data_IF_122356589565
#
_entry.id   IF_122356589565
#
_cell.length_a   1.000
_cell.length_b   1.000
_cell.length_c   1.000
_cell.angle_alpha   90.00
_cell.angle_beta   90.00
_cell.angle_gamma   90.00
#
_symmetry.space_group_name_H-M   'P 1'
#
loop_
_entity.id
_entity.type
_entity.pdbx_description
1 polymer ?
#
# COMPACT_ATOMS: atom_id res chain seq x y z
N UNK A 1 22.61 -16.83 -19.48
CA UNK A 1 24.08 -15.71 -19.98
C UNK A 1 23.63 -14.45 -19.96
N UNK A 2 24.41 -13.44 -19.61
CA UNK A 2 24.26 -12.33 -19.44
C UNK A 2 24.65 -11.44 -21.08
N UNK A 3 23.13 -11.01 -21.59
CA UNK A 3 22.74 -10.30 -22.32
C UNK A 3 23.92 -9.55 -22.87
N UNK A 4 24.74 -9.16 -23.93
CA UNK A 4 25.37 -8.28 -24.26
C UNK A 4 25.36 -6.61 -24.13
N UNK A 5 24.23 -6.57 -24.34
CA UNK A 5 23.14 -5.27 -23.94
C UNK A 5 23.02 -4.83 -22.57
N UNK A 6 23.22 -6.10 -22.02
CA UNK A 6 23.22 -5.96 -20.18
C UNK A 6 24.70 -5.33 -20.12
N UNK A 7 25.87 -5.92 -20.56
CA UNK A 7 27.11 -6.11 -20.08
C UNK A 7 27.50 -4.44 -20.33
N UNK A 8 26.72 -4.32 -21.26
CA UNK A 8 26.78 -2.33 -21.68
C UNK A 8 26.52 -1.70 -20.79
N UNK A 9 25.31 -1.96 -20.09
CA UNK A 9 24.21 -1.32 -19.25
C UNK A 9 25.04 -1.20 -17.89
N UNK A 10 25.77 -2.24 -17.36
CA UNK A 10 26.16 -2.56 -16.30
C UNK A 10 27.34 -1.58 -16.49
N UNK A 11 28.39 -1.13 -17.47
CA UNK A 11 29.66 -1.09 -17.86
C UNK A 11 29.39 0.63 -17.58
N UNK A 12 28.32 1.50 -17.39
CA UNK A 12 27.52 2.30 -17.81
C UNK A 12 27.32 3.31 -19.04
N UNK A 13 27.28 2.48 -20.10
CA UNK A 13 27.16 2.79 -21.45
C UNK A 13 26.13 3.38 -21.50
N UNK A 14 25.33 4.17 -21.28
CA UNK A 14 23.94 4.24 -20.86
C UNK A 14 23.66 5.80 -20.79
N UNK A 15 23.02 6.34 -22.01
CA UNK A 15 22.02 8.01 -22.06
C UNK A 15 21.55 8.54 -20.73
N UNK A 16 21.52 9.46 -21.07
CA UNK A 16 20.15 10.28 -19.92
C UNK A 16 18.96 9.74 -20.34
N UNK A 17 18.35 9.31 -21.26
CA UNK A 17 17.18 8.67 -21.52
C UNK A 17 17.03 7.09 -21.48
N UNK A 18 17.98 6.41 -21.26
CA UNK A 18 17.73 4.73 -20.19
C UNK A 18 18.29 4.25 -21.55
N UNK A 19 18.78 4.58 -23.21
CA UNK A 19 19.14 3.93 -24.01
C UNK A 19 20.91 4.05 -24.04
N UNK A 20 21.34 2.71 -24.76
CA UNK A 20 22.87 2.34 -24.67
C UNK A 20 23.52 3.77 -25.58
N UNK A 21 24.22 4.48 -25.00
CA UNK A 21 25.40 5.17 -25.49
C UNK A 21 26.15 4.80 -26.39
N UNK A 22 25.69 4.26 -27.81
CA UNK A 22 26.51 3.90 -28.77
C UNK A 22 27.28 4.31 -29.20
N UNK A 23 28.21 5.72 -29.38
CA UNK A 23 29.05 6.72 -29.61
C UNK A 23 30.46 6.38 -28.35
N UNK A 24 29.94 6.33 -27.06
CA UNK A 24 31.03 6.14 -25.87
C UNK A 24 30.83 4.84 -26.11
N UNK A 25 30.30 3.47 -25.68
CA UNK A 25 30.69 1.99 -25.88
C UNK A 25 31.83 2.01 -27.05
N UNK A 26 31.19 2.60 -28.53
CA UNK A 26 32.53 2.30 -29.61
C UNK A 26 33.80 2.95 -29.07
N UNK A 27 33.79 3.94 -28.17
CA UNK A 27 34.80 4.65 -28.65
C UNK A 27 35.63 3.67 -27.42
N UNK A 28 35.09 2.95 -26.46
CA UNK A 28 35.67 2.47 -25.47
C UNK A 28 35.85 1.00 -25.65
N UNK A 29 34.78 0.29 -26.44
CA UNK A 29 35.56 -0.79 -27.18
C UNK A 29 36.56 -1.23 -28.71
N UNK A 30 36.95 0.11 -28.84
CA UNK A 30 37.03 0.22 -29.78
C UNK A 30 36.74 -0.07 -31.30
N UNK A 31 35.54 -0.01 -31.20
CA UNK A 31 34.66 -0.44 -32.78
C UNK A 31 34.58 0.71 -33.78
N UNK A 32 35.23 0.54 -34.98
CA UNK A 32 34.84 1.53 -35.97
C UNK A 32 33.64 2.01 -36.41
N UNK A 33 32.76 0.60 -36.66
CA UNK A 33 31.51 0.61 -37.53
C UNK A 33 30.13 1.11 -35.91
N UNK A 34 29.42 1.11 -36.58
CA UNK A 34 27.94 0.97 -35.51
C UNK A 34 27.54 -0.13 -35.87
N UNK A 35 27.56 -0.62 -37.07
CA UNK A 35 27.10 -1.54 -37.52
C UNK A 35 27.39 -2.90 -36.56
N UNK A 36 28.99 -3.04 -36.69
CA UNK A 36 28.96 -4.13 -35.85
C UNK A 36 29.04 -3.84 -34.35
N UNK A 37 28.89 -2.99 -33.55
CA UNK A 37 27.98 -2.73 -32.38
C UNK A 37 26.34 -3.18 -32.30
N UNK A 38 25.65 -2.95 -33.29
CA UNK A 38 24.12 -3.11 -33.68
C UNK A 38 24.14 -4.68 -33.93
N UNK A 39 24.89 -5.20 -34.69
CA UNK A 39 25.19 -6.90 -34.85
C UNK A 39 25.54 -7.72 -33.74
N UNK A 40 26.27 -7.44 -32.92
CA UNK A 40 26.91 -7.65 -31.78
C UNK A 40 25.73 -7.47 -30.72
N UNK A 41 24.94 -6.63 -30.23
CA UNK A 41 24.09 -6.58 -29.66
C UNK A 41 22.46 -7.14 -29.77
N UNK A 42 22.65 -7.38 -31.19
CA UNK A 42 20.81 -8.45 -31.70
C UNK A 42 21.49 -10.31 -31.83
N UNK A 43 22.81 -10.40 -32.34
CA UNK A 43 22.97 -11.70 -32.59
C UNK A 43 23.43 -12.18 -31.02
N UNK A 44 23.54 -11.37 -29.96
CA UNK A 44 24.54 -11.44 -28.36
C UNK A 44 26.17 -12.00 -28.74
N UNK A 45 26.68 -11.97 -30.14
CA UNK A 45 28.11 -12.22 -30.65
C UNK A 45 29.21 -11.38 -30.08
N UNK A 46 29.11 -10.38 -29.19
CA UNK A 46 30.18 -9.74 -28.79
C UNK A 46 31.62 -10.80 -28.72
N UNK A 47 32.79 -9.91 -29.32
CA UNK A 47 34.14 -10.03 -29.31
C UNK A 47 34.50 -10.76 -27.59
N UNK A 48 34.88 -12.14 -27.25
CA UNK A 48 35.57 -12.33 -26.02
C UNK A 48 35.94 -11.44 -24.95
N UNK A 49 37.27 -10.28 -26.03
CA UNK A 49 38.29 -9.49 -25.61
C UNK A 49 37.09 -8.28 -25.00
N UNK A 50 36.13 -7.84 -25.94
CA UNK A 50 34.87 -6.84 -25.29
C UNK A 50 34.61 -6.98 -24.11
N UNK A 51 33.84 -8.19 -24.10
CA UNK A 51 33.12 -9.20 -22.44
C UNK A 51 34.27 -8.69 -21.42
N UNK A 52 35.51 -8.95 -21.61
CA UNK A 52 36.70 -9.10 -20.78
C UNK A 52 36.73 -7.94 -19.85
N UNK A 53 36.68 -6.80 -21.18
CA UNK A 53 36.76 -5.82 -20.75
C UNK A 53 35.57 -5.04 -20.27
N UNK A 54 34.39 -5.17 -20.51
CA UNK A 54 33.07 -4.47 -19.84
C UNK A 54 33.37 -5.32 -18.58
N UNK A 55 33.34 -6.38 -18.31
CA UNK A 55 33.33 -7.01 -16.94
C UNK A 55 34.16 -6.83 -15.85
N UNK A 56 35.32 -6.78 -16.72
CA UNK A 56 36.14 -5.25 -15.28
C UNK A 56 35.86 -4.11 -15.37
N UNK A 57 35.56 -3.53 -15.96
CA UNK A 57 34.83 -2.12 -15.91
C UNK A 57 34.04 -2.13 -15.34
N UNK A 58 32.85 -2.94 -15.05
CA UNK A 58 31.85 -3.35 -14.21
C UNK A 58 31.81 -3.95 -13.17
N UNK A 59 32.99 -4.41 -12.64
CA UNK A 59 33.60 -4.94 -11.05
C UNK A 59 33.39 -4.19 -9.98
N UNK A 60 33.41 -2.85 -9.47
CA UNK A 60 32.84 -2.39 -9.17
C UNK A 60 30.82 -1.51 -9.04
N UNK A 61 30.64 -2.45 -9.96
CA UNK A 61 29.12 -2.32 -9.86
C UNK A 61 28.55 -3.04 -8.60
N UNK A 62 27.40 -2.28 -7.89
CA UNK A 62 27.25 -3.70 -6.94
C UNK A 62 25.79 -4.12 -7.74
N UNK A 63 25.77 -5.54 -7.91
CA UNK A 63 24.36 -6.37 -8.08
C UNK A 63 24.02 -6.85 -6.90
N UNK A 64 22.77 -6.91 -6.29
CA UNK A 64 22.52 -7.48 -5.57
C UNK A 64 21.52 -8.69 -5.98
N UNK A 65 21.90 -10.06 -5.45
CA UNK A 65 21.25 -11.24 -5.81
C UNK A 65 19.44 -11.01 -6.06
N UNK A 66 18.93 -10.44 -5.29
CA UNK A 66 17.54 -10.13 -5.35
C UNK A 66 16.90 -9.41 -5.69
N UNK A 67 18.05 -8.72 -7.07
CA UNK A 67 17.42 -7.28 -7.54
C UNK A 67 17.98 -7.39 -8.98
N UNK A 68 17.37 -8.74 -9.91
CA UNK A 68 17.41 -9.16 -11.20
C UNK A 68 17.09 -7.73 -11.70
N UNK A 69 18.05 -7.40 -12.66
CA UNK A 69 18.48 -6.24 -13.80
C UNK A 69 18.48 -5.25 -13.04
N UNK A 70 18.54 -4.54 -11.79
CA UNK A 70 18.98 -3.39 -11.13
C UNK A 70 21.07 -3.85 -11.07
N UNK A 71 21.11 -2.20 -10.60
CA UNK A 71 22.86 -2.10 -10.68
C UNK A 71 23.04 -1.10 -10.32
N UNK A 72 23.74 -0.79 -9.39
CA UNK A 72 24.30 0.32 -9.35
C UNK A 72 25.88 0.85 -9.79
N UNK A 73 25.84 1.85 -10.95
CA UNK A 73 26.85 1.81 -11.72
C UNK A 73 28.03 3.11 -10.50
N UNK A 74 29.23 3.26 -11.02
CA UNK A 74 30.36 3.76 -10.42
C UNK A 74 30.34 4.86 -10.03
N UNK A 75 29.17 5.61 -10.87
CA UNK A 75 28.65 6.79 -10.48
C UNK A 75 27.68 7.36 -9.45
N UNK A 76 27.74 5.66 -8.57
CA UNK A 76 26.10 5.47 -7.33
C UNK A 76 24.67 6.01 -7.68
N UNK A 77 24.42 5.74 -9.30
CA UNK A 77 23.27 5.86 -9.61
C UNK A 77 22.60 4.39 -9.85
N UNK A 78 21.35 4.39 -9.18
CA UNK A 78 20.84 2.85 -9.71
C UNK A 78 19.96 3.18 -10.84
N UNK A 79 20.91 1.63 -11.68
CA UNK A 79 19.74 1.68 -13.05
C UNK A 79 18.70 0.65 -12.44
N UNK A 80 17.35 0.53 -13.12
CA UNK A 80 16.08 -0.09 -14.01
C UNK A 80 16.58 -1.09 -15.05
N UNK A 81 16.36 -2.34 -14.34
CA UNK A 81 16.11 -2.67 -15.67
C UNK A 81 15.59 -2.90 -17.12
N UNK A 82 14.65 -1.62 -16.83
CA UNK A 82 13.47 -1.25 -18.00
C UNK A 82 14.60 0.32 -18.43
N UNK A 83 15.71 0.80 -18.00
CA UNK A 83 16.52 1.70 -18.38
C UNK A 83 16.73 3.02 -17.51
N UNK A 84 15.51 3.10 -16.57
CA UNK A 84 15.63 4.07 -15.52
C UNK A 84 16.66 4.23 -14.64
N UNK A 85 16.62 5.65 -14.59
CA UNK A 85 17.89 6.02 -13.72
C UNK A 85 17.54 6.53 -12.36
N UNK A 86 18.03 6.49 -11.56
CA UNK A 86 17.77 7.06 -9.84
C UNK A 86 18.64 7.83 -9.15
N UNK A 87 18.87 8.73 -8.94
CA UNK A 87 19.53 9.62 -7.80
C UNK A 87 19.56 8.84 -6.64
N UNK A 88 20.48 8.86 -5.51
CA UNK A 88 20.65 8.69 -4.19
C UNK A 88 19.70 9.58 -3.59
N UNK A 89 19.76 10.86 -3.90
CA UNK A 89 18.66 11.75 -3.47
C UNK A 89 17.08 11.42 -3.26
N UNK A 90 16.74 11.07 -4.75
CA UNK A 90 15.89 10.41 -5.04
C UNK A 90 15.19 9.37 -4.65
N UNK A 91 16.04 8.33 -4.00
CA UNK A 91 16.03 6.70 -3.07
C UNK A 91 15.36 7.23 -1.80
N UNK A 92 16.13 8.48 -1.49
CA UNK A 92 16.12 8.94 -0.23
C UNK A 92 14.80 9.60 -0.22
N UNK A 93 14.61 10.14 -0.81
CA UNK A 93 12.84 10.89 -1.08
C UNK A 93 11.86 9.90 -0.91
N UNK A 94 12.19 8.99 -1.81
CA UNK A 94 11.49 7.14 -1.68
C UNK A 94 10.94 6.93 -0.30
N UNK A 95 12.16 6.57 0.07
CA UNK A 95 12.09 6.12 1.79
C UNK A 95 10.97 6.90 2.30
N UNK A 96 11.40 7.76 2.55
CA UNK A 96 10.75 9.10 3.48
C UNK A 96 9.48 9.34 3.08
N UNK A 97 8.76 9.10 1.66
CA UNK A 97 7.76 8.45 1.11
C UNK A 97 6.72 7.68 1.68
N UNK A 98 7.60 6.50 1.46
CA UNK A 98 6.87 4.92 1.97
C UNK A 98 6.72 4.91 3.86
N UNK A 99 7.66 5.84 4.31
CA UNK A 99 7.35 5.76 6.01
C UNK A 99 6.24 6.93 6.02
N UNK A 100 5.84 8.27 5.76
CA UNK A 100 4.50 8.59 5.95
C UNK A 100 3.67 7.88 5.36
N UNK A 101 3.34 7.71 4.26
CA UNK A 101 2.38 6.48 3.99
C UNK A 101 1.71 5.35 4.66
N UNK A 102 2.79 4.69 5.18
CA UNK A 102 3.02 3.89 6.11
C UNK A 102 2.20 4.47 7.83
N UNK A 103 2.47 5.44 8.17
CA UNK A 103 2.02 5.95 8.82
C UNK A 103 0.58 6.89 8.95
N UNK A 104 0.33 7.15 7.77
CA UNK A 104 -0.87 7.34 7.16
C UNK A 104 -1.54 6.46 7.42
N UNK A 105 -1.54 5.20 6.63
CA UNK A 105 -2.09 4.20 6.79
C UNK A 105 -2.65 3.70 8.17
N UNK A 106 -1.55 3.57 9.18
CA UNK A 106 -1.67 3.65 10.43
C UNK A 106 -2.83 4.16 11.24
N UNK A 107 -2.98 5.74 11.19
CA UNK A 107 -4.01 6.49 11.60
C UNK A 107 -5.39 6.58 10.84
N UNK A 108 -5.17 5.94 9.42
CA UNK A 108 -6.38 5.80 8.97
C UNK A 108 -6.93 4.16 9.54
N UNK A 109 -6.29 3.09 9.94
CA UNK A 109 -7.04 1.82 10.55
C UNK A 109 -7.38 2.89 12.01
N UNK A 110 -6.58 3.45 12.83
CA UNK A 110 -7.29 3.72 14.17
C UNK A 110 -8.62 4.86 14.02
N UNK A 111 -8.74 5.60 13.24
CA UNK A 111 -9.81 6.10 13.12
C UNK A 111 -10.74 5.42 12.93
N UNK A 112 -10.74 4.53 11.53
CA UNK A 112 -11.90 3.13 11.30
C UNK A 112 -12.41 2.58 12.53
N UNK A 113 -11.39 2.24 13.30
CA UNK A 113 -11.06 1.49 14.90
C UNK A 113 -12.35 2.29 15.39
N UNK A 114 -12.06 3.78 15.87
CA UNK A 114 -12.96 4.44 16.75
C UNK A 114 -14.36 4.84 15.82
N UNK A 115 -14.48 4.70 14.83
CA UNK A 115 -15.76 4.73 14.00
C UNK A 115 -16.50 3.80 13.86
N UNK A 116 -16.21 2.24 14.29
CA UNK A 116 -16.60 1.48 14.58
C UNK A 116 -17.33 1.30 15.47
N UNK A 117 -16.60 1.37 17.00
CA UNK A 117 -16.66 1.65 18.40
C UNK A 117 -18.22 2.35 18.45
N UNK A 118 -18.09 4.04 17.47
CA UNK A 118 -18.98 5.13 17.77
C UNK A 118 -20.33 4.70 17.00
N UNK A 119 -20.09 3.67 16.27
CA UNK A 119 -21.27 2.55 15.84
C UNK A 119 -21.80 1.61 16.39
N UNK A 120 -20.97 1.21 17.88
CA UNK A 120 -22.14 0.34 18.15
C UNK A 120 -22.44 0.92 19.90
N UNK A 121 -21.65 2.22 19.77
CA UNK A 121 -22.40 3.22 21.01
C UNK A 121 -23.69 3.89 20.44
N UNK A 122 -23.97 4.05 19.47
CA UNK A 122 -25.21 5.08 18.70
C UNK A 122 -26.41 3.38 18.70
N UNK A 123 -26.21 2.02 18.55
CA UNK A 123 -26.67 0.96 18.67
C UNK A 123 -27.01 0.80 20.00
N UNK A 124 -26.36 1.01 20.92
CA UNK A 124 -26.39 0.80 22.14
C UNK A 124 -27.84 1.77 22.88
N UNK A 125 -27.50 3.07 22.43
CA UNK A 125 -28.23 4.44 22.69
C UNK A 125 -29.62 3.92 22.12
N UNK A 126 -29.57 3.23 20.52
CA UNK A 126 -31.26 3.32 20.29
C UNK A 126 -31.95 1.96 21.28
N UNK A 127 -30.61 1.49 21.52
CA UNK A 127 -31.74 0.32 22.58
C UNK A 127 -32.11 0.55 23.53
N UNK A 128 -31.07 1.20 24.48
CA UNK A 128 -31.72 1.77 25.48
C UNK A 128 -32.86 2.85 25.79
N UNK A 129 -33.12 3.48 23.98
CA UNK A 129 -34.41 4.32 23.92
C UNK A 129 -35.38 3.55 23.41
N UNK A 130 -35.03 1.89 23.31
CA UNK A 130 -36.62 0.87 22.84
C UNK A 130 -36.72 0.66 24.10
N UNK A 131 -35.58 0.12 25.10
CA UNK A 131 -36.16 -0.53 26.57
C UNK A 131 -37.26 1.15 27.69
N UNK A 132 -36.02 2.03 27.44
CA UNK A 132 -37.13 3.10 28.09
C UNK A 132 -38.99 3.24 27.65
N UNK A 133 -38.99 3.47 26.05
CA UNK A 133 -40.35 3.15 25.64
C UNK A 133 -40.99 1.70 25.82
N UNK A 134 -40.96 1.18 26.65
CA UNK A 134 -41.41 -0.30 26.95
C UNK A 134 -41.93 0.04 28.46
N UNK A 135 -40.53 0.06 29.41
CA UNK A 135 -40.81 0.52 30.50
C UNK A 135 -41.81 1.67 31.06
N UNK A 136 -42.17 2.66 29.92
CA UNK A 136 -43.10 3.76 30.13
C UNK A 136 -44.25 3.17 29.89
N UNK A 137 -44.28 2.42 28.56
CA UNK A 137 -45.66 1.64 28.28
C UNK A 137 -46.16 0.87 29.25
N UNK A 138 -44.90 -0.24 29.75
CA UNK A 138 -45.73 -0.80 31.20
C UNK A 138 -46.02 0.12 32.50
N UNK A 139 -45.39 0.64 32.51
CA UNK A 139 -46.00 1.62 34.02
C UNK A 139 -47.41 2.77 33.67
N UNK A 140 -47.39 2.70 32.45
CA UNK A 140 -48.31 3.92 32.32
C UNK A 140 -49.69 2.68 31.92
N UNK A 141 -49.95 1.33 31.65
CA UNK A 141 -50.73 -0.13 31.96
C UNK A 141 -50.73 -0.10 33.29
N UNK A 142 -49.76 -0.77 34.28
CA UNK A 142 -49.96 -1.44 35.27
C UNK A 142 -50.52 -0.08 36.79
N UNK A 143 -50.18 0.87 36.29
CA UNK A 143 -50.56 1.95 37.55
C UNK A 143 -51.89 2.09 37.58
N UNK A 144 -52.71 2.54 36.55
CA UNK A 144 -54.66 2.10 36.77
C UNK A 144 -54.84 0.67 37.27
N UNK A 145 -54.05 -0.80 36.60
CA UNK A 145 -54.53 -1.67 37.11
C UNK A 145 -54.36 -2.13 38.86
N UNK A 146 -53.47 -1.58 39.17
CA UNK A 146 -52.98 -1.25 40.62
C UNK A 146 -53.65 -0.63 41.77
N UNK A 147 -54.47 0.43 40.90
CA UNK A 147 -55.49 1.21 41.69
C UNK A 147 -56.75 1.12 41.74
N UNK A 148 -56.81 0.50 40.37
CA UNK A 148 -58.31 -0.25 40.85
C UNK A 148 -58.07 -1.60 41.26
N UNK A 149 -57.08 -2.43 41.52
CA UNK A 149 -57.01 -3.48 42.26
C UNK A 149 -56.92 -3.03 43.68
N UNK A 150 -56.18 -1.90 44.35
CA UNK A 150 -56.48 -1.27 45.68
C UNK A 150 -57.85 -0.70 46.17
N UNK A 151 -58.88 -0.41 44.89
CA UNK A 151 -60.40 0.45 45.34
C UNK A 151 -60.79 -1.24 45.21
N UNK A 152 -60.56 -2.19 45.03
CA UNK A 152 -61.67 -3.58 44.73
C UNK A 152 -60.99 -3.90 46.63
N UNK A 153 -59.89 -3.60 46.71
CA UNK A 153 -60.22 -4.15 48.51
C UNK A 153 -60.18 -3.60 49.45
N UNK A 154 -61.09 -1.95 49.34
CA UNK A 154 -61.52 -1.39 50.02
C UNK A 154 -62.55 -1.37 50.27
N UNK A 155 -63.38 -1.66 49.32
CA UNK A 155 -64.68 -1.81 49.11
C UNK A 155 -65.44 -3.08 48.20
N UNK A 156 -65.29 -4.32 48.68
CA UNK A 156 -65.16 -5.31 48.05
C UNK A 156 -67.14 -5.55 47.73
N UNK A 157 -68.42 -4.94 48.13
CA UNK A 157 -69.61 -5.26 48.04
C UNK A 157 -69.76 -4.49 46.66
N UNK A 158 -68.63 -3.21 46.18
CA UNK A 158 -69.36 -2.83 45.04
C UNK A 158 -67.64 -2.49 44.24
N UNK A 159 -67.31 -3.17 43.28
CA UNK A 159 -65.50 -3.48 42.60
C UNK A 159 -66.06 -2.42 41.55
N UNK A 160 -64.70 -1.25 41.15
CA UNK A 160 -64.63 -0.41 40.28
C UNK A 160 -65.09 -1.77 38.54
N UNK A 161 -65.76 -0.80 37.39
CA UNK A 161 -65.88 -1.84 36.22
C UNK A 161 -64.54 -1.46 35.42
N UNK A 162 -63.33 -2.75 35.59
CA UNK A 162 -62.52 -2.57 34.30
C UNK A 162 -62.94 -2.65 33.02
N UNK A 163 -62.81 -1.55 32.62
CA UNK A 163 -62.80 -1.74 30.84
C UNK A 163 -61.68 -2.89 30.57
N UNK A 164 -61.87 -4.01 29.87
CA UNK A 164 -61.05 -4.94 28.91
C UNK A 164 -61.08 -4.22 27.67
N UNK A 165 -59.70 -3.95 27.58
CA UNK A 165 -59.80 -3.35 25.80
C UNK A 165 -59.07 -4.47 25.35
N UNK A 166 -59.79 -4.78 23.95
CA UNK A 166 -59.31 -5.95 23.31
C UNK A 166 -57.96 -4.81 22.36
#
# INVERSE_FOLDING_TARGET
MSDFKWALRRAGFVNGRGLIDRKKAMKFLSIKSERTLERWMNENNPCPRALKLLEHYSKDTMVHEKWEGFFVCREGLLWTPQGDRFEPEFISKIRIMQRSAGYQQSQIMQQESKLKNLAHVEKMKNEIARLASEIKNITTHTEPELHAFELTLLDPQNPPKLAVIK
#
